data_IF_322704229568
#
_entry.id   IF_322704229568
#
_cell.length_a   1.000
_cell.length_b   1.000
_cell.length_c   1.000
_cell.angle_alpha   90.00
_cell.angle_beta   90.00
_cell.angle_gamma   90.00
#
_symmetry.space_group_name_H-M   'P 1'
#
loop_
_entity.id
_entity.type
_entity.pdbx_description
1 polymer ?
#
# COMPACT_ATOMS: atom_id res chain seq x y z
N UNK A 1 -33.07 43.47 -19.19
CA UNK A 1 -31.72 44.36 -19.69
C UNK A 1 -31.13 43.15 -20.43
N UNK A 2 -31.24 43.66 -21.81
CA UNK A 2 -30.28 43.56 -23.00
C UNK A 2 -28.94 42.63 -22.48
N UNK A 3 -27.99 41.66 -23.07
CA UNK A 3 -27.71 41.56 -24.39
C UNK A 3 -26.51 40.50 -24.59
N UNK A 4 -26.56 39.98 -25.39
CA UNK A 4 -26.53 39.63 -27.17
C UNK A 4 -26.33 38.34 -27.48
N UNK A 5 -26.70 37.88 -28.45
CA UNK A 5 -26.97 36.94 -29.76
C UNK A 5 -26.48 37.40 -31.14
N UNK A 6 -25.19 37.07 -31.63
CA UNK A 6 -25.07 36.92 -32.92
C UNK A 6 -23.79 36.06 -33.36
N UNK A 7 -23.94 35.42 -34.50
CA UNK A 7 -24.74 34.74 -35.10
C UNK A 7 -23.45 34.00 -36.08
N UNK A 8 -24.59 33.36 -36.82
CA UNK A 8 -23.58 31.85 -37.92
C UNK A 8 -23.37 32.63 -39.01
N UNK A 9 -22.07 33.15 -40.09
CA UNK A 9 -21.67 33.35 -40.90
C UNK A 9 -21.49 32.04 -41.88
N UNK A 10 -22.16 32.49 -43.51
CA UNK A 10 -21.59 32.40 -44.72
C UNK A 10 -22.58 30.73 -45.07
N UNK A 11 -23.61 31.40 -46.00
CA UNK A 11 -24.10 30.43 -47.32
C UNK A 11 -23.33 30.67 -48.48
N UNK A 12 -23.36 29.62 -49.42
CA UNK A 12 -23.24 29.63 -50.75
C UNK A 12 -24.31 28.90 -51.73
N UNK A 13 -24.95 28.91 -52.03
CA UNK A 13 -25.99 28.50 -53.12
C UNK A 13 -25.07 28.55 -54.37
N UNK A 14 -25.77 27.29 -55.03
CA UNK A 14 -25.27 27.76 -56.56
C UNK A 14 -24.70 26.15 -57.37
N UNK A 15 -25.81 25.58 -57.77
CA UNK A 15 -25.88 24.05 -58.20
C UNK A 15 -26.60 24.26 -59.83
N UNK A 16 -26.34 24.36 -60.59
CA UNK A 16 -27.14 24.37 -62.34
C UNK A 16 -25.79 24.56 -63.29
N UNK A 17 -25.93 23.37 -64.69
CA UNK A 17 -26.08 23.47 -66.09
C UNK A 17 -24.21 23.14 -66.31
N UNK A 18 -24.26 21.70 -67.04
CA UNK A 18 -23.12 20.91 -67.92
C UNK A 18 -23.47 21.95 -68.87
N UNK A 19 -22.57 21.46 -69.74
CA UNK A 19 -21.51 19.95 -70.12
C UNK A 19 -20.22 20.15 -71.03
N UNK A 20 -19.07 19.52 -70.92
CA UNK A 20 -18.30 19.56 -72.30
C UNK A 20 -17.26 19.97 -71.70
N UNK A 21 -15.87 18.72 -72.18
CA UNK A 21 -14.80 19.29 -72.15
C UNK A 21 -13.72 18.52 -72.00
N UNK A 22 -12.61 18.18 -72.65
CA UNK A 22 -11.36 17.07 -72.32
C UNK A 22 -10.28 17.51 -71.74
N UNK A 23 -9.93 16.63 -70.95
CA UNK A 23 -8.28 16.36 -70.87
C UNK A 23 -7.30 17.14 -69.74
N UNK A 24 -6.98 16.42 -68.71
CA UNK A 24 -5.89 16.93 -67.93
C UNK A 24 -5.28 16.74 -66.55
N UNK A 25 -4.31 15.63 -66.76
CA UNK A 25 -3.93 15.49 -65.45
C UNK A 25 -3.32 16.66 -64.79
N UNK A 26 -3.47 16.53 -63.39
CA UNK A 26 -2.32 17.30 -62.22
C UNK A 26 -3.12 17.36 -60.72
N UNK A 27 -2.44 16.79 -60.11
CA UNK A 27 -1.76 16.59 -58.54
C UNK A 27 -2.64 16.91 -57.45
N UNK A 28 -3.46 16.12 -56.91
CA UNK A 28 -4.07 16.65 -55.57
C UNK A 28 -2.76 16.59 -54.36
N UNK A 29 -2.48 17.49 -54.06
CA UNK A 29 -1.87 18.50 -52.81
C UNK A 29 -2.69 17.74 -52.00
N UNK A 30 -2.09 16.70 -50.98
CA UNK A 30 -2.94 16.38 -50.05
C UNK A 30 -2.64 17.06 -48.76
N UNK A 31 -3.24 18.28 -48.69
CA UNK A 31 -2.92 19.30 -47.33
C UNK A 31 -2.92 18.47 -46.65
N UNK A 32 -2.14 17.55 -45.68
CA UNK A 32 -2.46 16.84 -44.32
C UNK A 32 -2.16 18.07 -43.73
N UNK A 33 -3.14 18.83 -42.73
CA UNK A 33 -3.52 19.28 -41.33
C UNK A 33 -3.66 18.30 -40.74
N UNK A 34 -2.45 18.25 -39.31
CA UNK A 34 -3.02 17.04 -38.40
C UNK A 34 -4.29 18.13 -37.30
N UNK A 35 -4.82 17.49 -37.35
CA UNK A 35 -5.84 17.92 -36.61
C UNK A 35 -5.30 17.95 -34.86
N UNK A 36 -4.87 18.98 -33.98
CA UNK A 36 -4.42 18.42 -33.01
C UNK A 36 -4.84 18.19 -31.95
N UNK A 37 -5.97 17.25 -31.84
CA UNK A 37 -6.40 16.03 -31.49
C UNK A 37 -6.16 14.91 -31.40
N UNK A 38 -5.95 13.99 -32.44
CA UNK A 38 -4.84 12.57 -32.54
C UNK A 38 -3.93 12.88 -31.74
N UNK A 39 -3.59 12.22 -30.20
CA UNK A 39 -2.53 11.81 -29.70
C UNK A 39 -2.20 10.19 -30.27
N UNK A 40 -0.47 10.61 -31.06
CA UNK A 40 -0.07 9.79 -31.51
C UNK A 40 0.16 8.69 -30.97
N UNK A 41 -0.57 7.69 -31.10
CA UNK A 41 -0.29 6.55 -30.52
C UNK A 41 0.86 5.60 -31.18
N UNK A 42 2.22 6.01 -30.54
CA UNK A 42 3.47 5.70 -31.16
C UNK A 42 3.47 4.06 -30.30
N UNK A 43 2.85 3.32 -31.57
CA UNK A 43 3.24 2.05 -31.86
C UNK A 43 3.73 1.30 -30.69
N UNK A 44 3.23 1.13 -29.48
CA UNK A 44 2.88 -0.14 -28.48
C UNK A 44 1.87 -0.96 -28.33
N UNK A 45 2.07 -1.99 -28.61
CA UNK A 45 0.92 -3.44 -28.78
C UNK A 45 0.54 -3.10 -27.51
N UNK A 46 1.06 -2.76 -26.39
CA UNK A 46 0.28 -2.73 -24.89
C UNK A 46 -0.04 -1.29 -24.49
N UNK A 47 -1.31 -0.88 -23.75
CA UNK A 47 -1.71 0.48 -23.73
C UNK A 47 -1.05 0.46 -22.61
N UNK A 48 -0.59 2.13 -22.32
CA UNK A 48 0.40 2.91 -22.01
C UNK A 48 -0.63 3.12 -20.78
N UNK A 49 -0.13 3.40 -19.45
CA UNK A 49 -1.08 4.85 -18.15
C UNK A 49 -0.94 6.17 -19.57
N UNK A 50 -2.12 6.59 -18.76
CA UNK A 50 -2.31 7.92 -18.95
C UNK A 50 -1.45 9.34 -18.50
N UNK A 51 -1.15 10.44 -19.06
CA UNK A 51 -0.40 11.04 -18.20
C UNK A 51 -0.41 11.73 -17.41
N UNK A 52 0.52 11.17 -16.03
CA UNK A 52 0.09 11.98 -14.71
C UNK A 52 0.19 12.90 -14.19
N UNK A 53 -1.44 13.61 -13.82
CA UNK A 53 -1.06 15.34 -13.66
C UNK A 53 -0.14 15.50 -12.00
N UNK A 54 0.32 16.52 -12.14
CA UNK A 54 1.37 17.15 -11.23
C UNK A 54 0.73 17.13 -9.75
N UNK A 55 -0.50 17.51 -9.18
CA UNK A 55 -1.44 17.19 -8.49
C UNK A 55 -1.70 15.93 -7.93
N UNK A 56 -1.30 14.64 -8.59
CA UNK A 56 -1.37 12.89 -8.43
C UNK A 56 0.18 12.63 -7.96
N UNK A 57 1.21 13.62 -8.67
CA UNK A 57 2.70 12.93 -8.31
C UNK A 57 2.29 13.69 -6.83
N UNK A 58 1.88 14.80 -6.90
CA UNK A 58 2.20 15.16 -4.90
C UNK A 58 1.53 14.65 -4.15
N UNK A 59 0.52 13.96 -4.53
CA UNK A 59 -0.23 13.20 -3.56
C UNK A 59 0.34 11.86 -3.55
N UNK A 60 0.70 10.61 -4.41
CA UNK A 60 1.37 9.91 -4.59
C UNK A 60 2.96 10.07 -3.73
N UNK A 61 3.71 11.09 -3.72
CA UNK A 61 4.72 11.50 -2.92
C UNK A 61 4.50 11.64 -1.74
N UNK A 62 3.24 11.93 -0.81
CA UNK A 62 2.88 12.50 0.12
C UNK A 62 2.85 10.85 0.61
N UNK A 63 1.35 10.02 -0.29
CA UNK A 63 1.39 8.63 0.13
C UNK A 63 2.59 7.95 0.39
N UNK A 64 3.81 8.15 -0.50
CA UNK A 64 4.75 7.28 0.09
C UNK A 64 5.31 7.41 1.39
N UNK A 65 5.65 9.10 2.03
CA UNK A 65 5.79 9.08 3.14
C UNK A 65 5.15 8.14 4.37
N UNK A 66 3.76 8.84 4.03
CA UNK A 66 2.61 8.11 4.96
C UNK A 66 2.68 6.46 4.72
N UNK A 67 2.98 6.15 3.88
CA UNK A 67 2.77 4.35 3.77
C UNK A 67 4.64 4.05 4.39
N UNK A 68 5.96 5.11 4.33
CA UNK A 68 7.09 4.30 5.52
C UNK A 68 6.94 4.55 6.73
N UNK A 69 6.19 5.45 7.29
CA UNK A 69 5.42 5.71 8.56
C UNK A 69 4.68 4.49 8.81
N UNK A 70 3.47 4.71 8.17
CA UNK A 70 2.67 3.98 9.12
C UNK A 70 2.84 2.17 8.55
N UNK A 71 3.15 1.60 7.47
CA UNK A 71 3.31 0.50 7.43
C UNK A 71 5.30 -0.05 7.57
N UNK A 72 5.85 0.79 8.90
CA UNK A 72 6.83 0.24 9.33
C UNK A 72 6.90 -1.43 9.70
N UNK A 73 7.85 -2.04 9.98
CA UNK A 73 7.97 -3.42 9.75
C UNK A 73 7.12 -4.04 11.41
N UNK A 74 6.24 -4.50 11.09
CA UNK A 74 5.06 -4.45 12.63
C UNK A 74 6.29 -5.31 13.72
N UNK A 75 6.98 -6.22 13.26
CA UNK A 75 7.76 -7.03 14.28
C UNK A 75 8.75 -5.54 15.08
N UNK A 76 9.56 -4.53 13.74
CA UNK A 76 10.29 -3.88 14.71
C UNK A 76 9.74 -2.79 15.04
N UNK A 77 8.45 -2.47 15.42
CA UNK A 77 7.46 -1.71 15.57
C UNK A 77 7.31 -1.68 16.86
N UNK A 78 6.93 -3.09 17.09
CA UNK A 78 7.27 -4.30 18.61
C UNK A 78 7.90 -3.67 19.32
N UNK A 79 9.65 -3.89 18.87
CA UNK A 79 10.83 -3.59 19.23
C UNK A 79 11.01 -2.25 19.64
N UNK A 80 10.73 -1.29 18.94
CA UNK A 80 10.74 0.22 19.07
C UNK A 80 9.94 0.43 20.08
N UNK A 81 8.95 0.27 19.95
CA UNK A 81 7.49 0.02 21.61
C UNK A 81 8.20 0.01 22.79
N UNK A 82 8.58 -1.72 22.92
CA UNK A 82 9.56 -2.34 23.99
C UNK A 82 10.57 -1.30 24.75
N UNK A 83 11.63 -1.13 23.87
CA UNK A 83 13.03 -0.28 23.58
C UNK A 83 12.42 1.17 24.24
N UNK A 84 11.22 2.17 23.60
CA UNK A 84 10.60 3.25 24.14
C UNK A 84 10.64 3.11 25.84
N UNK A 85 9.65 1.81 25.95
CA UNK A 85 8.71 1.88 27.17
C UNK A 85 9.90 1.44 28.48
N UNK A 86 11.28 0.62 28.30
CA UNK A 86 12.15 0.49 28.91
C UNK A 86 12.93 1.79 29.15
N UNK A 87 13.52 2.22 27.99
CA UNK A 87 14.53 3.59 28.17
C UNK A 87 14.02 4.55 28.71
N UNK A 88 12.88 5.17 28.02
CA UNK A 88 11.99 6.03 29.07
C UNK A 88 11.57 6.17 30.32
N UNK A 89 11.27 4.93 30.61
CA UNK A 89 10.95 4.83 31.92
C UNK A 89 12.55 4.63 32.80
N UNK A 90 13.31 4.49 32.51
CA UNK A 90 14.57 3.97 33.24
C UNK A 90 14.74 6.16 33.25
N UNK A 91 14.98 6.24 31.82
CA UNK A 91 15.03 7.99 32.22
C UNK A 91 14.19 8.63 33.32
N UNK A 92 12.79 7.96 33.13
CA UNK A 92 11.80 8.97 34.07
C UNK A 92 12.17 8.63 35.66
N UNK A 93 13.04 7.29 36.16
CA UNK A 93 13.24 6.96 37.38
C UNK A 93 14.68 7.37 37.75
N UNK A 94 15.70 8.30 36.66
CA UNK A 94 16.93 8.75 37.06
C UNK A 94 16.70 10.18 36.88
N UNK A 95 15.27 10.90 36.06
CA UNK A 95 15.28 12.48 36.03
C UNK A 95 13.95 12.80 36.19
N UNK A 96 13.59 13.36 37.73
CA UNK A 96 12.80 13.76 37.79
C UNK A 96 12.33 15.08 36.71
N UNK A 97 11.53 14.54 35.57
CA UNK A 97 10.83 15.49 34.57
C UNK A 97 10.04 16.60 35.14
N UNK A 98 10.36 17.91 34.40
CA UNK A 98 9.62 19.29 34.43
C UNK A 98 8.22 18.86 34.23
N UNK A 99 7.38 20.21 34.94
CA UNK A 99 5.88 19.82 35.03
C UNK A 99 5.56 20.15 33.24
N UNK A 100 5.56 19.76 32.22
CA UNK A 100 4.80 20.08 31.53
C UNK A 100 3.57 20.10 31.02
N UNK A 101 2.77 20.67 29.67
CA UNK A 101 1.34 20.97 29.31
C UNK A 101 1.02 19.15 29.69
N UNK A 102 1.72 18.01 28.99
CA UNK A 102 1.69 16.74 29.04
C UNK A 102 1.84 16.13 30.45
N UNK A 103 2.34 16.69 31.40
CA UNK A 103 2.50 16.24 32.85
C UNK A 103 0.63 16.76 33.38
N UNK A 104 0.11 17.30 32.81
CA UNK A 104 -1.71 17.40 34.06
C UNK A 104 -2.18 16.16 32.85
N UNK A 105 -3.33 15.84 33.95
CA UNK A 105 -3.95 14.70 33.19
C UNK A 105 -5.41 15.05 32.90
N UNK A 106 -5.48 16.92 32.95
CA UNK A 106 -6.63 17.48 32.51
C UNK A 106 -6.28 17.71 30.79
N UNK A 107 -5.32 17.80 30.38
CA UNK A 107 -4.64 18.37 28.93
C UNK A 107 -6.30 17.17 28.06
N UNK A 108 -5.87 17.76 26.68
CA UNK A 108 -7.42 17.86 25.76
C UNK A 108 -7.12 16.50 25.47
N UNK A 109 -5.56 16.26 24.96
CA UNK A 109 -5.09 14.86 24.03
C UNK A 109 -5.42 13.88 25.24
N UNK A 110 -5.43 14.38 26.62
CA UNK A 110 -5.70 12.75 27.29
C UNK A 110 -7.30 12.70 27.56
N UNK A 111 -8.04 13.57 28.07
CA UNK A 111 -9.06 13.64 28.09
C UNK A 111 -10.30 13.47 26.94
N UNK A 112 -9.97 13.83 25.79
CA UNK A 112 -10.70 13.57 24.71
C UNK A 112 -10.04 12.52 24.03
N UNK A 113 -8.75 12.31 23.12
CA UNK A 113 -8.16 11.76 22.82
C UNK A 113 -7.75 10.34 23.04
N UNK A 114 -7.18 10.33 24.58
CA UNK A 114 -6.84 8.84 24.80
C UNK A 114 -8.30 7.75 25.97
N UNK A 115 -8.95 8.25 26.61
CA UNK A 115 -10.09 8.19 26.82
C UNK A 115 -11.17 7.52 25.69
N UNK A 116 -11.35 8.53 24.64
CA UNK A 116 -12.29 8.08 23.69
C UNK A 116 -11.40 7.55 22.80
N UNK A 117 -9.91 7.09 22.88
CA UNK A 117 -9.15 6.16 21.96
C UNK A 117 -9.58 5.42 21.50
N UNK A 118 -10.54 4.30 21.65
CA UNK A 118 -11.45 3.45 21.07
C UNK A 118 -12.45 3.59 19.56
N UNK A 119 -13.03 4.77 20.07
CA UNK A 119 -13.75 5.34 19.06
C UNK A 119 -12.84 5.98 18.23
N UNK A 120 -11.99 6.33 18.50
CA UNK A 120 -11.06 7.12 17.32
C UNK A 120 -10.56 6.09 16.33
N UNK A 121 -10.01 5.00 16.73
CA UNK A 121 -9.68 3.98 16.17
C UNK A 121 -10.43 3.47 15.23
N UNK A 122 -11.77 3.03 15.68
CA UNK A 122 -13.06 2.51 15.03
C UNK A 122 -13.63 3.76 13.95
N UNK A 123 -13.26 4.75 14.19
CA UNK A 123 -14.03 6.15 13.12
C UNK A 123 -13.39 6.24 12.07
N UNK A 124 -12.15 5.86 12.27
CA UNK A 124 -10.79 5.18 10.72
C UNK A 124 -10.90 3.84 10.15
N UNK A 125 -10.63 3.10 10.90
CA UNK A 125 -10.64 1.43 10.62
C UNK A 125 -11.95 1.37 10.05
N UNK A 126 -13.20 1.55 10.56
CA UNK A 126 -14.30 0.61 10.07
C UNK A 126 -14.62 1.19 9.02
N UNK A 127 -14.64 2.57 8.62
CA UNK A 127 -14.79 3.01 6.93
C UNK A 127 -13.40 2.20 5.70
N UNK A 128 -12.42 2.31 6.57
CA UNK A 128 -11.22 1.53 5.74
C UNK A 128 -11.49 0.14 5.43
N UNK A 129 -12.11 -0.95 5.96
CA UNK A 129 -12.06 -2.30 6.04
C UNK A 129 -13.46 -2.04 5.32
N UNK A 130 -14.55 -1.61 5.38
CA UNK A 130 -15.63 -1.64 5.06
C UNK A 130 -15.44 -1.20 3.40
N UNK A 131 -14.89 0.08 2.68
CA UNK A 131 -14.32 0.30 1.84
C UNK A 131 -13.48 -0.41 1.12
N UNK A 132 -11.93 -0.90 1.32
CA UNK A 132 -11.27 -1.91 0.93
C UNK A 132 -11.97 -3.71 0.92
N UNK A 133 -13.07 -3.86 1.73
CA UNK A 133 -13.33 -5.06 1.78
C UNK A 133 -14.73 -5.01 0.80
N UNK A 134 -15.05 -3.69 -0.03
CA UNK A 134 -16.36 -3.91 -0.90
C UNK A 134 -15.50 -3.76 -2.11
N UNK A 135 -14.29 -3.14 -2.31
CA UNK A 135 -13.48 -3.39 -3.66
C UNK A 135 -13.28 -4.53 -3.74
N UNK A 136 -12.70 -5.21 -2.69
CA UNK A 136 -12.45 -6.16 -3.19
C UNK A 136 -12.80 -7.58 -3.38
N UNK A 137 -14.57 -7.90 -2.14
CA UNK A 137 -15.11 -8.24 -2.53
C UNK A 137 -16.27 -8.20 -3.44
N UNK A 138 -15.98 -7.17 -4.61
CA UNK A 138 -16.80 -7.24 -5.92
C UNK A 138 -18.27 -6.85 -5.12
N UNK A 139 -18.77 -5.78 -3.92
CA UNK A 139 -20.00 -6.07 -3.49
C UNK A 139 -20.57 -7.33 -2.92
N UNK A 140 -20.02 -8.22 -2.79
CA UNK A 140 -20.45 -9.90 -1.98
C UNK A 140 -20.40 -9.45 -0.81
N UNK A 141 -21.75 -9.19 0.17
CA UNK A 141 -21.80 -9.04 1.81
C UNK A 141 -21.28 -10.04 2.58
N UNK A 142 -20.87 -11.31 2.05
CA UNK A 142 -19.97 -12.39 3.18
C UNK A 142 -18.73 -11.77 3.07
N UNK A 143 -18.29 -11.40 1.88
CA UNK A 143 -16.59 -11.15 2.37
C UNK A 143 -16.22 -9.90 3.61
N UNK A 144 -17.27 -8.82 2.85
CA UNK A 144 -17.31 -7.66 3.90
C UNK A 144 -17.84 -8.13 5.17
N UNK A 145 -18.91 -8.88 5.20
CA UNK A 145 -19.29 -9.43 7.00
C UNK A 145 -18.24 -9.71 7.83
N UNK A 146 -17.11 -11.07 7.00
CA UNK A 146 -15.91 -11.33 7.44
C UNK A 146 -14.76 -10.43 7.64
N UNK A 147 -14.84 -9.41 6.62
CA UNK A 147 -13.62 -8.47 7.19
C UNK A 147 -14.16 -7.58 8.60
N UNK A 148 -15.36 -7.34 8.72
CA UNK A 148 -15.78 -6.84 9.61
C UNK A 148 -16.15 -7.11 11.00
N UNK A 149 -16.22 -8.67 10.86
CA UNK A 149 -15.92 -9.84 12.14
C UNK A 149 -14.68 -9.21 12.69
N UNK A 150 -13.36 -9.27 11.98
CA UNK A 150 -12.40 -8.82 12.53
C UNK A 150 -12.50 -7.93 13.61
N UNK A 151 -12.79 -6.34 13.17
CA UNK A 151 -13.08 -5.52 13.51
C UNK A 151 -13.84 -5.44 14.92
N UNK A 152 -14.60 -6.35 14.72
CA UNK A 152 -15.98 -6.84 16.05
C UNK A 152 -14.67 -7.75 16.88
N UNK A 153 -14.02 -8.45 16.87
CA UNK A 153 -13.24 -9.41 17.59
C UNK A 153 -12.28 -8.29 18.03
N UNK A 154 -11.54 -6.95 17.48
CA UNK A 154 -10.28 -6.54 18.21
C UNK A 154 -11.34 -5.70 19.43
N UNK A 155 -12.45 -5.11 18.92
CA UNK A 155 -13.01 -5.03 19.93
C UNK A 155 -13.51 -5.99 21.27
N UNK A 156 -13.70 -6.65 20.98
CA UNK A 156 -14.27 -7.97 22.22
C UNK A 156 -12.70 -7.83 22.78
N UNK A 157 -11.44 -7.81 22.30
CA UNK A 157 -10.53 -8.23 22.55
C UNK A 157 -9.81 -7.02 23.48
N UNK A 158 -10.43 -5.54 22.80
CA UNK A 158 -10.13 -4.32 23.79
C UNK A 158 -11.39 -4.81 25.30
N UNK A 159 -12.40 -4.81 24.86
CA UNK A 159 -13.01 -5.26 26.25
C UNK A 159 -12.56 -6.33 27.13
N UNK A 160 -12.14 -7.37 26.25
CA UNK A 160 -11.74 -8.41 27.48
C UNK A 160 -11.07 -8.05 28.57
N UNK A 161 -9.71 -7.60 28.27
CA UNK A 161 -8.64 -6.65 28.69
C UNK A 161 -8.99 -5.40 29.50
N UNK A 162 -9.42 -4.55 29.36
CA UNK A 162 -9.91 -3.50 30.09
C UNK A 162 -10.95 -4.03 31.33
N UNK A 163 -11.48 -4.80 31.15
CA UNK A 163 -12.09 -6.26 32.45
C UNK A 163 -11.08 -6.75 32.91
N UNK A 164 -10.39 -7.46 32.62
CA UNK A 164 -9.52 -8.12 33.20
C UNK A 164 -8.45 -7.30 33.41
N UNK A 165 -7.93 -5.95 33.48
CA UNK A 165 -7.00 -4.92 34.00
C UNK A 165 -7.57 -4.29 35.37
N UNK A 166 -9.18 -4.11 35.15
CA UNK A 166 -10.03 -3.52 36.48
C UNK A 166 -9.89 -5.24 37.53
N UNK A 167 -9.91 -6.54 36.74
CA UNK A 167 -10.00 -7.53 37.72
C UNK A 167 -8.96 -7.99 38.57
N UNK A 168 -7.75 -7.17 38.00
CA UNK A 168 -6.60 -7.60 38.38
C UNK A 168 -6.07 -6.55 39.71
N UNK A 169 -6.75 -4.87 39.44
CA UNK A 169 -6.14 -4.01 40.19
C UNK A 169 -7.39 -4.22 41.36
N UNK A 170 -8.79 -4.73 41.43
CA UNK A 170 -9.07 -4.98 42.13
C UNK A 170 -9.17 -6.59 43.21
N UNK A 171 -8.12 -6.93 42.68
CA UNK A 171 -8.12 -8.47 43.35
C UNK A 171 -6.85 -8.67 43.88
N UNK A 172 -5.61 -7.49 43.55
CA UNK A 172 -4.55 -7.71 44.02
C UNK A 172 -4.38 -6.10 44.54
N UNK A 173 -5.32 -5.55 44.61
CA UNK A 173 -4.93 -4.00 45.42
C UNK A 173 -5.34 -4.32 46.67
N UNK A 174 -4.76 -3.19 47.75
CA UNK A 174 -5.48 -3.27 49.12
C UNK A 174 -5.32 -1.59 49.86
N UNK A 175 -6.31 -1.75 50.56
CA UNK A 175 -6.50 0.04 51.33
C UNK A 175 -5.25 -0.18 52.13
N UNK A 176 -4.74 1.28 51.63
CA UNK A 176 -3.60 1.07 52.91
C UNK A 176 -4.15 2.25 54.05
N UNK A 177 -3.62 1.84 55.22
CA UNK A 177 -3.95 2.18 56.92
C UNK A 177 -5.22 1.63 56.82
N UNK A 178 -5.32 0.71 56.78
CA UNK A 178 -6.56 -0.63 57.36
C UNK A 178 -6.24 -1.77 56.83
N UNK A 179 -6.74 -2.71 58.07
CA UNK A 179 -6.74 -4.18 57.78
C UNK A 179 -8.41 -4.99 58.01
N UNK A 180 -9.24 -4.25 57.81
CA UNK A 180 -10.56 -4.51 57.71
C UNK A 180 -10.74 -4.63 56.78
N UNK A 181 -11.38 -6.39 57.33
CA UNK A 181 -12.21 -7.06 55.43
C UNK A 181 -12.82 -6.09 54.55
N UNK A 182 -13.73 -5.31 55.33
CA UNK A 182 -15.02 -4.40 54.93
C UNK A 182 -14.74 -3.57 53.98
N UNK A 183 -13.31 -2.66 54.53
CA UNK A 183 -12.51 -1.73 53.52
C UNK A 183 -11.66 -2.19 52.45
N UNK A 184 -11.15 -3.37 52.02
CA UNK A 184 -10.78 -4.36 51.05
C UNK A 184 -11.45 -4.02 49.80
N UNK A 185 -12.75 -3.32 50.11
CA UNK A 185 -13.35 -2.72 48.30
C UNK A 185 -12.85 -1.77 47.45
N UNK A 186 -12.45 -1.30 46.49
CA UNK A 186 -11.87 -0.27 45.91
C UNK A 186 -12.74 1.19 46.01
N UNK A 187 -14.09 0.91 45.69
CA UNK A 187 -15.22 1.69 45.83
C UNK A 187 -15.43 2.15 47.35
N UNK A 188 -15.30 1.59 48.50
CA UNK A 188 -15.51 1.75 50.03
C UNK A 188 -14.33 2.78 50.22
N UNK A 189 -13.36 1.90 50.10
CA UNK A 189 -11.34 2.65 50.45
C UNK A 189 -11.59 3.81 50.04
N UNK A 190 -11.91 4.46 48.49
CA UNK A 190 -12.24 5.57 47.89
C UNK A 190 -12.82 6.62 48.65
N UNK A 191 -14.09 6.26 49.13
CA UNK A 191 -15.22 6.75 49.83
C UNK A 191 -14.74 7.06 51.42
N UNK A 192 -14.06 6.53 51.50
CA UNK A 192 -13.21 6.81 53.06
C UNK A 192 -12.44 7.70 52.80
N UNK A 193 -11.96 8.52 51.58
CA UNK A 193 -10.76 9.15 51.56
C UNK A 193 -9.76 8.54 51.97
N UNK A 194 -9.34 7.42 51.65
CA UNK A 194 -8.10 6.60 51.37
C UNK A 194 -7.47 6.32 50.10
N UNK A 195 -6.53 5.95 50.44
CA UNK A 195 -5.36 5.56 49.13
C UNK A 195 -5.39 3.97 48.54
N UNK A 196 -5.97 3.82 47.59
CA UNK A 196 -5.74 2.60 47.05
C UNK A 196 -4.38 2.08 46.55
N UNK A 197 -3.46 1.14 46.55
CA UNK A 197 -2.64 0.73 46.12
C UNK A 197 -2.30 -0.41 45.68
N UNK A 198 -2.22 -0.83 44.66
CA UNK A 198 -2.27 -2.00 44.06
C UNK A 198 -1.97 -1.63 43.12
N UNK A 199 -1.73 -3.08 41.91
CA UNK A 199 -1.10 -2.91 40.69
C UNK A 199 -2.29 -2.50 39.13
N UNK A 200 -1.93 -1.31 39.17
CA UNK A 200 -2.75 -0.69 38.15
C UNK A 200 -2.15 -0.41 36.59
N UNK A 201 -2.67 -2.04 35.92
CA UNK A 201 -1.59 -2.07 35.04
C UNK A 201 -2.35 -1.08 33.63
N UNK A 202 -1.36 -0.50 32.61
CA UNK A 202 -1.59 0.88 32.32
C UNK A 202 -2.65 0.57 31.03
N UNK A 203 -4.00 1.10 31.18
CA UNK A 203 -4.58 0.73 29.88
C UNK A 203 -4.34 1.70 28.48
N UNK A 204 -4.19 2.33 29.62
CA UNK A 204 -3.60 3.90 28.21
C UNK A 204 -2.35 3.38 27.60
N UNK A 205 -1.34 2.43 27.95
CA UNK A 205 -0.60 1.92 27.49
C UNK A 205 -0.59 0.97 26.38
N UNK A 206 -1.60 0.43 26.75
CA UNK A 206 -2.17 -0.95 26.32
C UNK A 206 -2.94 -0.39 24.94
N UNK A 207 -3.96 0.46 25.47
CA UNK A 207 -4.87 1.07 24.03
C UNK A 207 -3.89 1.42 22.70
N UNK A 208 -3.22 2.11 23.08
CA UNK A 208 -2.36 3.00 22.09
C UNK A 208 -0.99 2.31 21.42
N UNK A 209 -0.82 1.11 22.21
CA UNK A 209 0.22 0.13 21.64
C UNK A 209 -0.37 -0.85 20.64
N UNK A 210 -1.40 -1.16 21.18
CA UNK A 210 -2.88 -2.31 20.47
C UNK A 210 -3.83 -1.26 19.49
N UNK A 211 -3.76 -0.21 19.08
CA UNK A 211 -4.46 0.27 18.25
C UNK A 211 -3.44 1.05 17.11
N UNK A 212 -2.57 1.09 17.74
CA UNK A 212 -1.36 1.34 16.44
C UNK A 212 -0.78 0.24 15.84
N UNK A 213 -1.09 -1.61 16.51
CA UNK A 213 -0.35 -2.91 15.71
C UNK A 213 -1.81 -3.20 14.60
N UNK A 214 -3.18 -2.59 15.00
CA UNK A 214 -4.25 -3.06 14.32
C UNK A 214 -4.28 -2.06 13.05
N UNK A 215 -4.02 -0.50 13.52
CA UNK A 215 -3.73 0.70 12.01
C UNK A 215 -2.39 0.01 11.08
N UNK A 216 -1.53 -0.70 11.55
CA UNK A 216 -0.18 -0.89 10.47
C UNK A 216 -0.46 -2.35 9.48
N UNK A 217 -1.13 -3.33 10.08
CA UNK A 217 -2.23 -4.35 9.99
C UNK A 217 -3.02 -3.92 8.72
N UNK A 218 -4.03 -3.49 9.34
CA UNK A 218 -4.84 -3.33 7.95
C UNK A 218 -5.06 -2.27 7.21
N UNK A 219 -3.62 -1.22 7.80
CA UNK A 219 -3.24 0.01 6.23
C UNK A 219 -2.30 -1.28 5.70
N UNK A 220 -1.94 -2.51 5.63
CA UNK A 220 -1.24 -3.02 4.76
C UNK A 220 -2.08 -3.62 3.91
N UNK A 221 -3.41 -3.79 3.56
CA UNK A 221 -3.96 -4.09 2.21
C UNK A 221 -3.74 -2.47 1.71
N UNK A 222 -2.98 -1.37 1.58
CA UNK A 222 -2.98 -0.56 1.03
C UNK A 222 -1.77 -0.67 0.10
N UNK A 223 -1.01 -1.74 0.21
CA UNK A 223 0.61 -2.22 -0.79
C UNK A 223 -0.35 -3.01 -1.74
N UNK A 224 0.29 -2.37 -3.02
CA UNK A 224 -0.02 -2.90 -4.34
C UNK A 224 -1.32 -2.23 -4.45
N UNK A 225 -1.72 -1.68 -4.02
CA UNK A 225 -2.92 -1.20 -4.57
C UNK A 225 -3.17 0.04 -5.41
N UNK A 226 -2.47 0.63 -6.16
CA UNK A 226 -2.10 1.33 -6.83
C UNK A 226 -1.73 0.33 -8.50
N UNK A 227 -1.30 -0.82 -7.99
CA UNK A 227 -1.47 -1.57 -9.38
C UNK A 227 -2.22 -2.44 -9.65
N UNK A 228 -3.75 -1.98 -8.74
CA UNK A 228 -4.98 -2.61 -9.52
C UNK A 228 -5.28 -2.34 -10.86
N UNK A 229 -5.07 -0.85 -10.69
CA UNK A 229 -5.26 0.04 -12.15
C UNK A 229 -4.95 -0.80 -13.70
N UNK A 230 -3.44 -1.27 -13.23
CA UNK A 230 -2.64 -1.53 -14.32
C UNK A 230 -2.85 -3.26 -14.34
N UNK A 231 -3.57 -3.99 -13.40
CA UNK A 231 -3.69 -5.36 -13.58
C UNK A 231 -5.21 -5.34 -14.38
N UNK A 232 -6.08 -4.41 -13.80
CA UNK A 232 -7.69 -4.58 -14.66
C UNK A 232 -7.30 -3.86 -16.25
N UNK A 233 -6.48 -2.96 -16.65
CA UNK A 233 -6.03 -2.54 -17.88
C UNK A 233 -5.43 -3.78 -18.63
N UNK A 234 -4.52 -4.39 -18.42
CA UNK A 234 -4.19 -5.72 -18.58
C UNK A 234 -5.16 -6.55 -18.85
N UNK A 235 -5.76 -7.41 -17.96
CA UNK A 235 -6.87 -7.56 -18.52
C UNK A 235 -7.83 -7.20 -19.43
N UNK A 236 -8.44 -6.16 -19.31
CA UNK A 236 -9.37 -5.60 -20.51
C UNK A 236 -8.12 -5.78 -22.08
N UNK A 237 -7.27 -5.54 -22.08
CA UNK A 237 -6.37 -5.46 -22.76
C UNK A 237 -6.45 -7.26 -23.77
N UNK A 238 -6.30 -8.22 -22.92
CA UNK A 238 -6.09 -9.35 -23.22
C UNK A 238 -7.58 -9.90 -23.48
N UNK A 239 -9.03 -9.72 -22.79
CA UNK A 239 -9.83 -10.05 -23.41
C UNK A 239 -10.11 -9.48 -24.36
N UNK A 240 -9.52 -8.47 -25.16
CA UNK A 240 -9.85 -7.65 -26.66
C UNK A 240 -8.89 -8.21 -27.51
N UNK A 241 -8.12 -9.24 -27.31
CA UNK A 241 -6.72 -9.82 -28.02
C UNK A 241 -6.30 -11.20 -27.33
N UNK A 242 -7.38 -12.52 -27.77
CA UNK A 242 -7.16 -13.50 -27.14
C UNK A 242 -5.92 -13.88 -27.62
N UNK A 243 -4.46 -13.62 -28.78
CA UNK A 243 -3.58 -13.97 -28.64
C UNK A 243 -2.36 -14.81 -27.95
N UNK A 244 -2.34 -13.74 -26.37
CA UNK A 244 -2.04 -14.36 -25.92
C UNK A 244 -2.33 -15.45 -24.69
N UNK A 245 -1.58 -16.25 -23.90
CA UNK A 245 -1.81 -16.88 -22.50
C UNK A 245 -1.77 -16.15 -21.47
N UNK A 246 -2.85 -15.30 -21.18
CA UNK A 246 -2.83 -15.07 -19.70
C UNK A 246 -3.44 -15.92 -18.35
N UNK A 247 -1.89 -15.74 -17.96
CA UNK A 247 -2.20 -16.33 -16.18
C UNK A 247 -2.06 -15.10 -15.47
N UNK A 248 -3.04 -14.30 -15.81
CA UNK A 248 -3.49 -13.06 -14.35
C UNK A 248 -4.25 -13.34 -13.49
N UNK A 249 -4.21 -12.35 -12.33
CA UNK A 249 -4.70 -13.23 -11.18
C UNK A 249 -6.07 -12.40 -11.23
N UNK A 250 -6.91 -11.73 -12.19
CA UNK A 250 -8.20 -11.80 -12.42
C UNK A 250 -8.98 -12.09 -13.31
N UNK A 251 -8.37 -13.21 -14.15
CA UNK A 251 -9.05 -14.24 -15.48
C UNK A 251 -10.21 -14.83 -14.71
N UNK A 252 -10.90 -15.15 -13.69
CA UNK A 252 -11.42 -16.05 -13.23
C UNK A 252 -12.75 -14.94 -12.97
N UNK A 253 -12.28 -13.79 -12.66
CA UNK A 253 -13.62 -12.53 -12.63
C UNK A 253 -14.51 -12.34 -13.95
N UNK A 254 -16.14 -12.52 -13.98
CA UNK A 254 -16.56 -12.64 -15.01
C UNK A 254 -16.43 -10.93 -15.73
N UNK A 255 -17.06 -10.32 -16.27
CA UNK A 255 -17.03 -9.14 -17.55
C UNK A 255 -18.15 -8.32 -16.58
N UNK A 256 -18.81 -8.34 -16.19
CA UNK A 256 -19.99 -7.56 -15.05
C UNK A 256 -19.46 -7.32 -13.85
N UNK A 257 -18.81 -8.06 -13.25
CA UNK A 257 -17.48 -8.16 -12.26
C UNK A 257 -16.36 -7.27 -12.07
N UNK A 258 -15.55 -7.24 -13.55
CA UNK A 258 -14.57 -6.00 -13.98
C UNK A 258 -14.91 -5.14 -14.06
N UNK A 259 -16.08 -5.12 -14.61
CA UNK A 259 -16.76 -3.37 -14.99
C UNK A 259 -17.10 -2.94 -13.55
N UNK A 260 -17.70 -3.46 -12.47
CA UNK A 260 -17.95 -3.04 -11.05
C UNK A 260 -17.05 -2.77 -10.90
N UNK A 261 -15.83 -3.30 -10.52
CA UNK A 261 -14.58 -3.29 -10.06
C UNK A 261 -14.13 -2.05 -10.19
N UNK A 262 -13.48 -1.72 -11.80
CA UNK A 262 -13.27 -0.61 -12.27
C UNK A 262 -13.96 0.71 -11.93
N UNK A 263 -15.34 0.66 -11.52
CA UNK A 263 -15.87 1.59 -11.51
C UNK A 263 -15.96 1.73 -10.05
N UNK A 264 -16.09 1.27 -8.88
CA UNK A 264 -15.52 1.38 -7.53
C UNK A 264 -14.51 1.79 -7.33
N UNK A 265 -13.63 1.08 -8.02
CA UNK A 265 -11.99 1.55 -7.83
C UNK A 265 -11.97 3.01 -8.13
N UNK A 266 -12.31 3.08 -9.29
CA UNK A 266 -12.15 4.38 -9.80
C UNK A 266 -12.74 5.99 -8.86
N UNK A 267 -13.97 4.81 -8.34
CA UNK A 267 -14.77 6.29 -7.37
C UNK A 267 -14.39 6.27 -6.24
N UNK A 268 -13.86 4.96 -5.40
CA UNK A 268 -13.24 4.82 -3.89
C UNK A 268 -11.86 5.35 -3.99
N UNK A 269 -10.79 4.86 -4.52
CA UNK A 269 -9.59 5.07 -4.35
C UNK A 269 -9.31 6.84 -3.76
N UNK A 270 -9.76 7.93 -4.15
CA UNK A 270 -9.55 9.03 -3.40
C UNK A 270 -9.46 8.96 -2.11
N UNK A 271 -11.01 8.99 -1.77
CA UNK A 271 -11.15 8.36 -0.37
C UNK A 271 -10.16 7.56 0.62
N UNK A 272 -10.20 6.17 -0.07
CA UNK A 272 -9.22 5.52 0.23
C UNK A 272 -7.73 6.24 0.69
N UNK A 273 -7.10 7.62 -0.05
CA UNK A 273 -6.21 7.84 0.11
C UNK A 273 -6.25 8.76 0.87
N UNK A 274 -7.37 9.83 1.10
CA UNK A 274 -7.48 10.98 1.92
C UNK A 274 -7.57 9.92 3.53
N UNK A 275 -8.27 8.86 3.75
CA UNK A 275 -8.33 8.45 4.67
C UNK A 275 -7.20 7.24 5.31
N UNK A 276 -6.20 7.01 4.52
CA UNK A 276 -4.88 6.70 4.46
C UNK A 276 -4.02 7.73 5.41
N UNK A 277 -4.06 9.00 4.64
CA UNK A 277 -3.55 10.19 5.37
C UNK A 277 -4.12 9.85 7.03
N UNK A 278 -5.05 10.30 7.15
CA UNK A 278 -5.92 10.20 8.43
C UNK A 278 -5.84 9.12 9.60
N UNK A 279 -5.63 7.93 8.90
CA UNK A 279 -5.02 6.84 9.78
C UNK A 279 -3.39 7.22 9.98
N UNK A 280 -2.36 8.01 9.01
CA UNK A 280 -1.14 7.77 9.62
C UNK A 280 -1.28 8.95 10.92
N UNK A 281 -1.62 10.29 10.29
CA UNK A 281 -1.71 11.46 11.21
C UNK A 281 -2.54 10.84 13.00
N UNK A 282 -3.41 9.80 12.79
CA UNK A 282 -3.75 9.50 13.96
C UNK A 282 -2.82 8.33 14.26
N UNK A 283 -2.11 7.61 13.55
CA UNK A 283 -0.75 6.59 14.44
C UNK A 283 0.61 8.10 14.83
N UNK A 284 0.50 8.82 14.09
CA UNK A 284 1.86 9.75 14.32
C UNK A 284 1.18 10.08 16.36
N UNK A 285 0.04 10.42 16.23
CA UNK A 285 -0.72 10.61 17.78
C UNK A 285 -0.77 9.81 18.55
N UNK A 286 -0.90 8.45 18.15
CA UNK A 286 -0.70 7.28 19.54
C UNK A 286 0.97 7.42 19.80
N UNK A 287 1.70 7.74 18.98
CA UNK A 287 3.31 7.81 19.20
C UNK A 287 3.37 8.61 20.09
N UNK A 288 3.23 9.97 20.08
CA UNK A 288 3.12 11.10 20.87
C UNK A 288 2.80 11.05 22.25
N UNK A 289 1.55 10.19 22.43
CA UNK A 289 0.68 10.32 23.31
C UNK A 289 1.33 9.22 24.33
N UNK A 290 1.92 7.71 23.11
CA UNK A 290 2.78 6.78 24.15
C UNK A 290 3.89 7.00 24.80
N UNK A 291 4.69 8.27 23.78
CA UNK A 291 5.64 8.87 24.80
C UNK A 291 5.25 9.87 26.05
N UNK A 292 4.49 10.44 26.14
CA UNK A 292 3.12 10.93 27.08
C UNK A 292 3.36 10.43 27.95
N UNK A 293 2.58 9.29 27.82
CA UNK A 293 1.92 8.39 28.92
C UNK A 293 2.94 7.69 29.84
N UNK A 294 4.46 7.21 28.87
CA UNK A 294 5.41 6.93 29.63
C UNK A 294 6.29 7.75 30.55
N UNK A 295 6.09 8.93 30.09
CA UNK A 295 7.17 9.67 30.52
C UNK A 295 6.55 10.41 32.49
N UNK A 296 5.36 10.38 31.91
CA UNK A 296 4.64 11.26 33.63
C UNK A 296 3.60 10.09 33.79
N UNK A 297 3.10 9.11 33.89
CA UNK A 297 2.05 8.39 34.08
C UNK A 297 3.05 6.74 34.57
N UNK A 298 2.51 5.76 35.56
CA UNK A 298 2.52 4.68 36.16
C UNK A 298 3.80 4.14 36.11
N UNK A 299 3.70 2.96 37.19
CA UNK A 299 5.72 2.56 37.05
C UNK A 299 5.77 1.56 35.66
N UNK A 300 7.02 1.87 35.58
CA UNK A 300 7.67 0.76 34.45
C UNK A 300 7.06 -0.38 34.45
N UNK A 301 6.71 -1.72 35.77
CA UNK A 301 6.44 -2.91 35.26
C UNK A 301 4.46 -2.44 34.81
N UNK A 302 3.84 -1.34 35.10
CA UNK A 302 2.28 -1.20 34.84
C UNK A 302 2.45 -0.85 33.43
N UNK A 303 3.37 -0.36 32.43
CA UNK A 303 3.38 0.05 31.15
C UNK A 303 4.16 -1.21 30.50
N UNK A 304 4.81 -1.76 31.00
CA UNK A 304 5.53 -3.29 30.05
C UNK A 304 4.49 -4.40 30.36
N UNK A 305 3.94 -4.46 31.57
CA UNK A 305 2.58 -5.39 31.16
C UNK A 305 1.60 -4.68 30.21
N UNK A 306 0.89 -3.53 30.40
CA UNK A 306 0.08 -3.00 29.27
C UNK A 306 0.52 -3.40 28.02
N UNK A 307 1.44 -3.46 27.60
CA UNK A 307 2.55 -3.53 26.19
C UNK A 307 2.42 -4.80 26.03
N UNK A 308 2.61 -6.01 26.67
CA UNK A 308 2.97 -7.12 26.19
C UNK A 308 1.75 -7.86 26.45
N UNK A 309 0.53 -6.98 26.66
CA UNK A 309 -0.72 -7.33 26.56
C UNK A 309 -1.11 -6.94 25.40
N UNK A 310 -0.69 -6.19 24.84
CA UNK A 310 -1.06 -5.34 23.02
C UNK A 310 -0.59 -6.54 22.45
N UNK A 311 0.91 -6.75 22.79
CA UNK A 311 1.74 -7.52 21.71
C UNK A 311 1.08 -8.91 21.49
N UNK A 312 0.62 -9.72 22.98
CA UNK A 312 0.07 -10.86 22.52
C UNK A 312 -1.46 -11.00 21.94
N UNK A 313 -2.14 -9.86 22.34
CA UNK A 313 -3.69 -9.52 21.34
C UNK A 313 -3.42 -9.42 19.72
N UNK A 314 -2.19 -8.82 19.63
CA UNK A 314 -2.01 -8.79 18.36
C UNK A 314 -1.92 -10.19 17.61
N UNK A 315 -0.69 -10.53 18.34
CA UNK A 315 0.00 -11.75 17.55
C UNK A 315 -1.01 -12.93 17.15
N UNK A 316 -1.82 -13.24 18.44
CA UNK A 316 -2.54 -14.44 18.29
C UNK A 316 -3.75 -13.75 17.23
N UNK A 317 -4.49 -12.90 17.43
CA UNK A 317 -5.45 -12.47 16.22
C UNK A 317 -4.50 -12.29 14.94
N UNK A 318 -3.82 -11.27 14.48
CA UNK A 318 -3.28 -10.80 13.31
C UNK A 318 -2.31 -12.51 12.80
N UNK A 319 -1.39 -12.54 13.44
CA UNK A 319 -0.13 -13.36 13.20
C UNK A 319 -0.86 -15.08 12.80
N UNK A 320 -1.55 -15.19 14.27
CA UNK A 320 -2.11 -16.48 14.20
C UNK A 320 -3.61 -16.79 13.74
N UNK A 321 -4.57 -15.97 14.27
CA UNK A 321 -6.12 -16.34 13.50
C UNK A 321 -6.32 -16.17 12.05
N UNK A 322 -6.02 -15.00 11.89
CA UNK A 322 -6.49 -14.25 10.72
C UNK A 322 -5.59 -15.18 9.11
N UNK A 323 -4.43 -15.76 9.80
CA UNK A 323 -3.76 -16.65 8.88
C UNK A 323 -4.03 -18.36 8.62
N UNK A 324 -5.27 -18.55 9.71
CA UNK A 324 -5.44 -20.04 9.60
C UNK A 324 -6.21 -20.03 8.13
N UNK A 325 -6.05 -21.17 7.63
CA UNK A 325 -6.37 -21.48 6.09
C UNK A 325 -8.52 -22.09 6.51
N UNK A 326 -8.47 -22.74 7.38
CA UNK A 326 -9.63 -23.61 7.59
C UNK A 326 -10.92 -23.00 8.30
N UNK A 327 -10.51 -22.15 9.16
CA UNK A 327 -11.48 -21.47 9.98
C UNK A 327 -10.90 -19.51 10.05
N UNK A 328 -10.09 -19.17 9.37
CA UNK A 328 -9.28 -18.41 9.74
C UNK A 328 -10.50 -16.88 9.21
N UNK A 329 -10.97 -15.65 9.93
CA UNK A 329 -11.07 -14.73 8.67
C UNK A 329 -10.09 -14.06 7.76
N UNK A 330 -10.68 -13.42 6.95
CA UNK A 330 -9.71 -13.44 5.81
C UNK A 330 -8.50 -12.64 6.21
N UNK A 331 -7.29 -12.86 5.51
CA UNK A 331 -6.20 -11.48 6.23
C UNK A 331 -6.15 -9.68 5.38
N UNK A 332 -5.78 -9.27 6.18
CA UNK A 332 -5.92 -7.73 5.59
C UNK A 332 -5.00 -7.43 4.39
N UNK A 333 -6.33 -7.25 3.22
CA UNK A 333 -6.27 -7.41 1.41
C UNK A 333 -6.22 -8.66 0.82
N UNK A 334 -6.87 -9.36 1.71
CA UNK A 334 -7.26 -10.87 0.81
C UNK A 334 -8.03 -10.27 0.33
N UNK A 335 -8.95 -10.16 -0.80
CA UNK A 335 -10.13 -10.81 -1.55
C UNK A 335 -10.44 -11.64 -2.46
N UNK A 336 -11.09 -11.57 -3.85
CA UNK A 336 -11.60 -12.37 -4.40
C UNK A 336 -10.57 -12.85 -5.76
N UNK A 337 -9.69 -11.60 -5.45
CA UNK A 337 -8.30 -11.87 -6.38
C UNK A 337 -7.00 -11.28 -5.44
N UNK A 338 -6.17 -12.38 -6.23
CA UNK A 338 -4.77 -11.21 -5.57
C UNK A 338 -4.14 -9.82 -5.93
N UNK A 339 -3.99 -8.76 -5.22
CA UNK A 339 -3.55 -7.82 -5.98
C UNK A 339 -2.34 -7.58 -5.90
N UNK A 340 -1.84 -7.86 -4.82
CA UNK A 340 0.01 -8.05 -4.05
C UNK A 340 0.24 -9.10 -4.05
N UNK A 341 1.13 -9.49 -5.13
CA UNK A 341 2.20 -10.09 -5.33
C UNK A 341 3.82 -8.97 -4.80
N UNK A 342 3.75 -9.00 -3.85
CA UNK A 342 4.85 -9.19 -3.60
C UNK A 342 5.96 -9.85 -4.28
N UNK A 343 7.04 -9.09 -4.71
CA UNK A 343 7.65 -10.17 -5.47
C UNK A 343 8.89 -10.64 -4.09
N UNK A 344 8.44 -11.80 -3.53
CA UNK A 344 9.29 -12.46 -2.65
C UNK A 344 10.21 -12.61 -3.42
N UNK A 345 11.35 -11.67 -3.49
CA UNK A 345 12.64 -12.33 -3.80
C UNK A 345 12.53 -13.76 -3.22
N UNK A 346 13.36 -14.66 -3.57
CA UNK A 346 13.43 -15.62 -3.30
C UNK A 346 14.97 -15.98 -3.28
N UNK A 347 15.32 -15.00 -2.71
CA UNK A 347 17.18 -15.09 -2.70
C UNK A 347 17.04 -15.45 -0.92
N UNK A 348 16.26 -15.07 0.19
CA UNK A 348 16.52 -15.36 1.15
C UNK A 348 16.57 -16.30 1.97
N UNK A 349 15.59 -17.33 1.30
CA UNK A 349 15.01 -18.90 1.81
C UNK A 349 15.75 -20.24 1.11
N UNK A 350 16.71 -19.97 0.13
CA UNK A 350 17.29 -21.00 -0.63
C UNK A 350 18.73 -20.76 -0.85
N UNK A 351 19.29 -20.16 0.35
CA UNK A 351 21.18 -19.77 0.71
C UNK A 351 21.28 -21.40 1.35
N UNK A 352 21.21 -22.35 0.50
CA UNK A 352 21.29 -24.09 0.34
C UNK A 352 21.55 -25.00 -0.24
N UNK A 353 22.51 -25.24 -1.54
CA UNK A 353 22.72 -25.57 -2.50
C UNK A 353 21.95 -25.46 -3.90
N UNK A 354 22.37 -24.30 -4.38
CA UNK A 354 22.75 -24.75 -6.03
C UNK A 354 23.56 -23.53 -6.93
N UNK A 355 24.17 -24.27 -6.95
CA UNK A 355 25.57 -23.41 -7.97
C UNK A 355 25.01 -22.85 -9.29
N UNK A 356 25.32 -21.37 -9.15
CA UNK A 356 25.32 -20.52 -10.09
C UNK A 356 25.29 -20.77 -11.58
N UNK A 357 24.19 -22.05 -12.63
CA UNK A 357 24.91 -22.43 -13.84
C UNK A 357 24.60 -21.09 -15.25
N UNK A 358 25.99 -20.24 -14.78
CA UNK A 358 26.14 -19.02 -16.06
C UNK A 358 25.47 -19.58 -17.36
N UNK A 359 24.41 -19.35 -17.71
CA UNK A 359 23.98 -19.37 -19.45
C UNK A 359 25.31 -18.73 -20.06
N UNK A 360 25.96 -19.70 -20.47
CA UNK A 360 26.87 -18.90 -21.59
C UNK A 360 27.15 -18.97 -22.56
N UNK A 361 26.10 -18.13 -23.61
CA UNK A 361 26.11 -17.67 -24.99
C UNK A 361 27.28 -18.41 -25.66
N UNK A 362 27.35 -19.17 -25.81
CA UNK A 362 29.03 -19.43 -26.76
C UNK A 362 28.16 -19.61 -28.35
N UNK A 363 28.27 -18.52 -28.93
CA UNK A 363 28.50 -18.50 -30.29
C UNK A 363 28.99 -16.84 -30.80
N UNK A 364 30.28 -16.85 -31.23
CA UNK A 364 31.15 -15.07 -31.18
C UNK A 364 30.45 -14.40 -32.55
N UNK A 365 30.31 -13.00 -31.76
CA UNK A 365 30.35 -11.96 -32.86
C UNK A 365 30.13 -10.65 -31.94
N UNK A 366 31.39 -10.14 -31.54
CA UNK A 366 31.07 -8.78 -30.49
C UNK A 366 30.73 -7.61 -31.43
N UNK A 367 29.31 -7.36 -31.54
CA UNK A 367 28.86 -6.49 -32.15
C UNK A 367 27.79 -5.35 -31.05
N UNK A 368 27.89 -4.36 -30.33
CA UNK A 368 26.97 -4.12 -29.28
C UNK A 368 25.72 -4.07 -30.09
N UNK A 369 25.02 -4.12 -29.50
CA UNK A 369 23.33 -4.01 -29.63
C UNK A 369 22.31 -3.30 -28.59
N UNK A 370 21.69 -2.44 -29.44
CA UNK A 370 20.72 -1.55 -28.22
C UNK A 370 19.45 -2.11 -28.67
N UNK A 371 19.03 -2.56 -27.74
CA UNK A 371 17.44 -3.21 -27.69
C UNK A 371 17.44 -4.58 -28.02
N UNK A 372 18.19 -5.32 -28.80
CA UNK A 372 17.91 -6.59 -29.41
C UNK A 372 18.41 -6.38 -30.69
N UNK A 373 18.35 -5.20 -31.26
CA UNK A 373 19.00 -5.05 -32.42
C UNK A 373 20.35 -5.09 -32.91
N UNK A 374 21.44 -5.31 -33.79
CA UNK A 374 22.87 -5.34 -34.03
C UNK A 374 22.78 -3.54 -34.21
N UNK A 375 23.98 -3.12 -33.93
CA UNK A 375 24.03 -1.39 -34.49
C UNK A 375 24.93 -1.74 -35.62
N UNK A 376 24.26 -1.47 -36.54
CA UNK A 376 25.33 -0.95 -37.94
C UNK A 376 26.00 0.36 -37.95
N UNK A 377 27.11 0.70 -37.41
CA UNK A 377 27.66 2.01 -37.54
C UNK A 377 27.93 2.37 -39.26
N UNK A 378 27.88 2.87 -39.42
CA UNK A 378 28.48 3.78 -41.17
C UNK A 378 29.51 3.74 -41.35
N UNK A 379 30.37 3.18 -41.59
CA UNK A 379 31.81 3.26 -42.12
C UNK A 379 32.09 4.18 -43.26
N UNK A 380 32.72 5.35 -43.09
CA UNK A 380 33.07 6.78 -44.22
C UNK A 380 33.66 6.09 -44.88
N UNK A 381 32.67 6.26 -46.28
CA UNK A 381 33.76 6.48 -47.66
C UNK A 381 35.00 7.40 -47.84
N UNK A 382 35.88 7.03 -48.40
CA UNK A 382 36.99 7.76 -49.04
C UNK A 382 37.98 6.70 -49.41
N UNK A 383 38.07 7.60 -50.95
CA UNK A 383 38.27 7.09 -52.53
C UNK A 383 39.31 6.36 -52.70
N UNK A 384 39.62 5.05 -53.63
CA UNK A 384 40.46 5.03 -55.01
C UNK A 384 42.14 4.78 -54.70
N UNK A 385 42.54 3.81 -55.09
CA UNK A 385 43.57 3.36 -56.11
C UNK A 385 43.91 1.89 -56.58
N UNK A 386 43.53 1.58 -57.76
CA UNK A 386 44.38 0.86 -59.17
C UNK A 386 44.79 -0.40 -58.84
N UNK A 387 44.48 -1.62 -59.61
CA UNK A 387 45.01 -3.05 -59.47
C UNK A 387 46.42 -2.98 -60.65
N UNK A 388 46.80 -3.98 -60.35
CA UNK A 388 47.76 -5.10 -61.87
C UNK A 388 47.42 -6.40 -61.58
N UNK A 389 46.36 -6.78 -62.73
CA UNK A 389 46.72 -7.75 -63.97
C UNK A 389 47.53 -8.88 -63.47
N UNK A 390 46.34 -10.02 -64.12
CA UNK A 390 47.09 -10.98 -65.51
C UNK A 390 47.89 -12.35 -65.08
N UNK A 391 47.64 -13.41 -65.01
CA UNK A 391 48.14 -14.70 -65.91
C UNK A 391 49.31 -15.38 -64.70
N UNK A 392 48.61 -16.90 -64.48
CA UNK A 392 49.03 -18.32 -64.99
C UNK A 392 50.46 -18.63 -64.99
N UNK A 393 50.67 -19.55 -64.08
CA UNK A 393 50.78 -21.08 -63.95
C UNK A 393 51.15 -21.71 -62.85
N UNK A 394 50.67 -23.35 -63.33
CA UNK A 394 50.91 -24.42 -62.27
C UNK A 394 52.26 -24.79 -62.52
N UNK A 395 52.92 -25.67 -61.85
CA UNK A 395 52.40 -27.20 -61.61
C UNK A 395 52.95 -28.15 -60.58
N UNK A 396 52.52 -29.43 -60.28
CA UNK A 396 52.98 -30.23 -60.12
C UNK A 396 53.22 -31.00 -58.32
N UNK A 397 52.20 -31.96 -58.80
CA UNK A 397 51.69 -33.24 -58.03
C UNK A 397 53.39 -33.55 -57.64
N UNK A 398 53.33 -34.99 -56.63
CA UNK A 398 52.83 -35.91 -56.21
C UNK A 398 52.51 -36.26 -54.45
N UNK A 399 51.71 -37.74 -54.29
CA UNK A 399 52.57 -38.58 -53.28
C UNK A 399 51.66 -38.08 -51.89
N UNK A 400 51.56 -39.08 -51.09
CA UNK A 400 50.91 -40.17 -51.10
C UNK A 400 50.53 -40.87 -50.28
N UNK A 401 48.96 -41.36 -50.45
CA UNK A 401 48.92 -42.68 -48.77
C UNK A 401 49.37 -43.07 -47.45
N UNK A 402 47.87 -43.23 -46.66
CA UNK A 402 46.55 -44.47 -47.06
C UNK A 402 45.65 -43.82 -46.15
#
# INVERSE_FOLDING_TARGET
MATGKRRSIHASSGNAAGPSGYGGLRSNRMNFRPSSTQQEDRGGTRPTAAPSSIGLILVTMLLHVCKKSLLFDTRLKIAIYGGTIFAVSLIADFVAMPRTYFSRSDNALNQYFVKWGWGWLMSVVVPWVAMTAHTLGLGRRPILLRHLARVLLATFAWFAWTWLFNYVETTYGRCLNTRDVQLQNKAKCLQSGRFWSGLDISGHTFILIYSSLILAEEGSSLVGWEGIKDLVMREEHTRTTPNESSTGPLRNLSDGDLEFLKKVHGTLTPYLRGLFVAMTLQQLLWDIMLVSTVLYYHIMIEKFLGGVAAVITWYVTYQWWFKLPKIGLPAPGDGLFKYNEVRTNPENTAAGNSARTRRSTLNGSNQPRFMGMPIRTMQETMPEQIPPSNRQSDPDVPNSRA
#
